data_IF_369111854440
#
_entry.id   IF_369111854440
#
_cell.length_a   1.000
_cell.length_b   1.000
_cell.length_c   1.000
_cell.angle_alpha   90.00
_cell.angle_beta   90.00
_cell.angle_gamma   90.00
#
_symmetry.space_group_name_H-M   'P 1'
#
loop_
_entity.id
_entity.type
_entity.pdbx_description
1 polymer ?
#
# COMPACT_ATOMS: atom_id res chain seq x y z
N UNK A 1 -21.13 0.79 31.22
CA UNK A 1 -20.33 0.36 30.47
C UNK A 1 -20.78 0.07 28.92
N UNK A 2 -19.99 0.72 28.30
CA UNK A 2 -20.13 0.78 26.13
C UNK A 2 -18.82 0.09 25.61
N UNK A 3 -18.84 -1.08 25.15
CA UNK A 3 -17.93 -1.63 25.04
C UNK A 3 -17.27 -0.54 23.29
N UNK A 4 -16.23 -0.28 23.54
CA UNK A 4 -15.87 0.59 22.01
C UNK A 4 -15.39 -1.31 21.61
N UNK A 5 -16.03 -0.84 20.52
CA UNK A 5 -15.59 -1.86 19.24
C UNK A 5 -14.68 -1.17 18.79
N UNK A 6 -13.52 -1.56 18.48
CA UNK A 6 -12.26 -1.30 17.58
C UNK A 6 -12.86 -1.47 16.35
N UNK A 7 -13.22 -0.66 15.39
CA UNK A 7 -13.00 -0.77 13.94
C UNK A 7 -11.72 -0.40 13.49
N UNK A 8 -11.04 -1.69 13.25
CA UNK A 8 -9.47 -1.20 12.78
C UNK A 8 -9.85 -1.05 11.29
N UNK A 9 -9.34 0.24 10.51
CA UNK A 9 -9.07 0.18 9.41
C UNK A 9 -8.77 -0.83 8.50
N UNK A 10 -9.31 -1.54 7.89
CA UNK A 10 -8.97 -2.25 6.53
C UNK A 10 -8.34 -0.90 5.35
N UNK A 11 -6.98 -0.97 5.68
CA UNK A 11 -6.09 -0.48 4.63
C UNK A 11 -5.68 -1.11 3.34
N UNK A 12 -6.89 -1.55 3.48
CA UNK A 12 -7.09 -2.54 1.76
C UNK A 12 -7.41 -0.81 1.03
N UNK A 13 -6.40 0.28 1.03
CA UNK A 13 -6.72 1.29 0.00
C UNK A 13 -6.69 0.84 -1.85
N UNK A 14 -7.35 1.14 -2.63
CA UNK A 14 -7.66 1.11 -4.15
C UNK A 14 -6.06 1.57 -4.09
N UNK A 15 -5.54 1.08 -5.01
CA UNK A 15 -4.11 0.96 -5.62
C UNK A 15 -4.07 2.49 -5.94
N UNK A 16 -3.52 3.88 -5.46
CA UNK A 16 -3.70 4.66 -5.86
C UNK A 16 -2.58 4.81 -6.88
N UNK A 17 -2.80 5.89 -7.92
CA UNK A 17 -2.15 6.24 -9.16
C UNK A 17 -0.91 6.87 -8.96
N UNK A 18 -0.28 6.94 -9.49
CA UNK A 18 1.45 7.20 -8.59
C UNK A 18 2.20 8.06 -10.53
N UNK A 19 2.48 9.11 -9.85
CA UNK A 19 3.79 9.93 -10.92
C UNK A 19 4.99 10.15 -9.95
N UNK A 20 5.96 9.97 -10.65
CA UNK A 20 7.05 9.82 -10.41
C UNK A 20 7.52 11.00 -9.50
N UNK A 21 6.98 12.06 -9.83
CA UNK A 21 7.18 13.18 -8.90
C UNK A 21 6.20 14.29 -8.51
N UNK A 22 6.85 15.34 -7.68
CA UNK A 22 5.51 15.79 -7.00
C UNK A 22 4.36 16.72 -7.69
N UNK A 23 5.18 17.62 -8.67
CA UNK A 23 4.55 18.44 -9.53
C UNK A 23 3.52 17.79 -10.50
N UNK A 24 4.29 16.34 -11.51
CA UNK A 24 3.36 15.85 -12.21
C UNK A 24 1.77 14.93 -11.29
N UNK A 25 2.51 14.54 -9.86
CA UNK A 25 1.12 13.83 -8.98
C UNK A 25 0.38 15.00 -8.63
N UNK A 26 0.72 16.07 -8.51
CA UNK A 26 -0.48 17.21 -8.26
C UNK A 26 -1.40 17.64 -9.44
N UNK A 27 -0.76 17.97 -10.17
CA UNK A 27 -1.49 18.07 -11.90
C UNK A 27 -2.49 17.13 -11.96
N UNK A 28 -2.11 15.69 -11.80
CA UNK A 28 -3.10 15.18 -11.99
C UNK A 28 -4.12 14.47 -10.88
N UNK A 29 -4.01 14.94 -9.83
CA UNK A 29 -4.50 14.62 -8.28
C UNK A 29 -5.74 15.91 -9.33
N UNK A 30 -5.15 16.89 -9.46
CA UNK A 30 -6.60 18.16 -9.33
C UNK A 30 -7.16 18.10 -10.37
N UNK A 31 -6.45 17.31 -11.69
CA UNK A 31 -7.06 17.42 -12.95
C UNK A 31 -8.36 16.01 -12.57
N UNK A 32 -8.22 14.95 -12.16
CA UNK A 32 -8.56 13.82 -12.09
C UNK A 32 -10.02 13.81 -10.79
N UNK A 33 -9.55 14.58 -9.82
CA UNK A 33 -9.84 15.32 -8.83
C UNK A 33 -9.72 13.35 -7.62
N UNK A 34 -8.83 13.22 -8.02
CA UNK A 34 -8.14 11.49 -6.94
C UNK A 34 -6.87 11.97 -6.26
N UNK A 35 -6.64 11.39 -5.04
CA UNK A 35 -5.70 11.43 -4.35
C UNK A 35 -4.70 10.28 -5.72
N UNK A 36 -3.40 11.28 -6.18
CA UNK A 36 -1.74 10.53 -6.80
C UNK A 36 -0.93 10.16 -5.75
N UNK A 37 -0.16 9.21 -5.38
CA UNK A 37 1.24 8.94 -5.04
C UNK A 37 2.37 10.01 -5.77
N UNK A 38 3.25 10.16 -4.62
CA UNK A 38 4.68 10.85 -5.48
C UNK A 38 5.69 9.60 -5.54
N UNK A 39 5.96 8.59 -6.60
CA UNK A 39 6.38 7.13 -6.59
C UNK A 39 7.82 7.72 -5.92
N UNK A 40 8.13 8.53 -6.12
CA UNK A 40 9.82 9.00 -5.83
C UNK A 40 9.99 8.78 -4.25
N UNK A 41 8.90 9.51 -3.35
CA UNK A 41 8.29 8.98 -2.36
C UNK A 41 8.55 8.51 -1.23
N UNK A 42 7.90 7.50 -2.07
CA UNK A 42 7.57 5.97 -1.63
C UNK A 42 8.69 4.83 -0.83
N UNK A 43 8.69 5.00 0.45
CA UNK A 43 9.16 3.41 0.96
C UNK A 43 7.96 2.78 2.00
N UNK A 44 8.76 1.82 2.66
CA UNK A 44 8.05 0.48 2.99
C UNK A 44 7.09 1.27 4.23
N UNK A 45 7.12 2.56 5.05
CA UNK A 45 6.92 3.63 6.04
C UNK A 45 6.19 4.74 5.77
N UNK A 46 6.37 5.36 4.60
CA UNK A 46 6.19 6.58 4.13
C UNK A 46 5.91 6.68 2.94
N UNK A 47 4.89 7.67 2.30
CA UNK A 47 4.92 8.16 1.33
C UNK A 47 4.46 9.45 1.30
N UNK A 48 4.04 10.49 -0.14
CA UNK A 48 3.73 12.02 -0.10
C UNK A 48 2.72 11.37 -1.07
N UNK A 49 1.77 11.98 -0.64
CA UNK A 49 0.00 11.70 -2.02
C UNK A 49 -0.45 13.54 -2.25
N UNK A 50 -0.27 13.47 -3.68
CA UNK A 50 -1.23 14.73 -3.89
C UNK A 50 -2.36 14.88 -3.86
N UNK A 51 -3.51 15.94 -2.70
CA UNK A 51 -4.49 16.03 -2.81
C UNK A 51 -5.33 16.97 -4.21
N UNK A 52 -6.77 16.36 -4.30
CA UNK A 52 -7.34 17.04 -5.44
C UNK A 52 -7.22 18.93 -5.11
N UNK A 53 -7.31 18.90 -3.63
CA UNK A 53 -7.56 20.61 -3.54
C UNK A 53 -6.16 21.02 -3.66
N UNK A 54 -5.03 20.26 -4.13
CA UNK A 54 -3.74 20.59 -4.85
C UNK A 54 -2.67 20.91 -3.53
N UNK A 55 -3.02 20.71 -2.19
CA UNK A 55 -1.84 20.13 -1.01
C UNK A 55 -1.26 19.08 -1.05
N UNK A 56 -0.18 18.59 -0.63
CA UNK A 56 0.39 17.19 -0.57
C UNK A 56 0.15 16.90 1.08
N UNK A 57 -0.24 15.96 1.51
CA UNK A 57 0.00 15.20 2.30
C UNK A 57 1.28 14.13 2.58
N UNK A 58 1.56 14.16 3.88
CA UNK A 58 2.69 13.26 4.28
C UNK A 58 2.33 12.10 5.08
N UNK A 59 2.44 11.31 4.89
CA UNK A 59 1.92 9.29 5.59
C UNK A 59 2.95 8.74 6.07
N UNK A 60 2.48 8.74 7.23
CA UNK A 60 3.71 7.83 8.03
C UNK A 60 3.27 6.57 8.94
N UNK A 61 4.08 5.60 8.74
CA UNK A 61 3.38 4.64 10.13
C UNK A 61 4.45 3.98 10.61
N UNK A 62 3.82 3.23 11.85
CA UNK A 62 5.19 2.48 12.27
C UNK A 62 5.41 1.50 12.12
N UNK A 63 4.65 0.57 11.28
CA UNK A 63 5.21 -0.82 10.72
C UNK A 63 5.28 -0.67 8.97
N UNK A 64 5.44 -1.43 8.75
CA UNK A 64 5.72 -1.06 7.00
C UNK A 64 3.87 -2.03 6.70
N UNK A 65 3.83 -0.74 5.55
CA UNK A 65 2.57 -0.75 4.47
C UNK A 65 2.92 -1.66 3.53
N UNK A 66 3.99 -1.23 2.77
CA UNK A 66 4.09 -1.55 1.71
C UNK A 66 5.13 -2.06 1.47
N UNK A 67 5.65 -3.13 0.36
CA UNK A 67 6.48 -3.79 -0.19
C UNK A 67 7.19 -3.13 -1.80
N UNK A 68 8.45 -3.06 -2.21
CA UNK A 68 8.63 -3.53 -3.27
C UNK A 68 8.52 -4.73 -3.91
N UNK A 69 8.12 -4.71 -5.46
CA UNK A 69 7.69 -5.14 -6.52
C UNK A 69 8.55 -5.47 -7.34
N UNK A 70 8.43 -6.39 -7.99
CA UNK A 70 9.16 -5.72 -9.78
C UNK A 70 8.88 -4.75 -10.32
N UNK A 71 7.59 -4.28 -10.28
CA UNK A 71 6.93 -3.49 -11.03
C UNK A 71 6.26 -2.11 -10.44
N UNK A 72 6.94 -2.22 -9.00
CA UNK A 72 6.87 -0.91 -8.33
C UNK A 72 6.40 -1.11 -6.61
N UNK A 73 5.43 -0.40 -6.64
CA UNK A 73 5.24 -0.13 -4.75
C UNK A 73 3.56 -1.13 -4.79
N UNK A 74 3.72 -2.31 -3.73
CA UNK A 74 2.45 -2.57 -3.58
C UNK A 74 1.95 -2.55 -2.21
N UNK A 75 0.80 -2.55 -1.99
CA UNK A 75 0.30 -2.60 -0.01
C UNK A 75 1.00 -3.82 0.10
N UNK A 76 1.23 -4.14 1.70
CA UNK A 76 1.56 -5.68 2.19
C UNK A 76 0.16 -6.29 2.07
N UNK A 77 -0.04 -7.60 1.35
CA UNK A 77 -1.21 -7.90 1.68
C UNK A 77 -1.13 -9.12 2.76
N UNK A 78 -2.68 -9.03 3.72
CA UNK A 78 -2.47 -9.35 4.57
C UNK A 78 -3.34 -10.49 4.83
N UNK A 79 -3.89 -10.93 3.13
CA UNK A 79 -4.50 -11.68 2.85
C UNK A 79 -4.13 -13.05 3.16
N UNK A 80 -2.52 -13.76 3.01
CA UNK A 80 -2.02 -14.70 2.70
C UNK A 80 -2.75 -15.74 3.59
N UNK A 81 -2.39 -17.27 3.38
CA UNK A 81 -3.16 -17.81 4.49
C UNK A 81 -1.56 -19.12 3.97
N UNK A 82 -1.25 -20.16 4.70
CA UNK A 82 -0.60 -20.50 4.76
C UNK A 82 -0.95 -21.80 3.84
N UNK A 83 -0.03 -21.61 2.06
CA UNK A 83 -0.55 -22.97 1.39
C UNK A 83 -0.69 -24.18 2.12
N UNK A 84 -1.87 -24.56 1.70
CA UNK A 84 -1.31 -26.82 1.59
C UNK A 84 -0.49 -26.88 1.05
N UNK A 85 1.10 -27.08 1.91
CA UNK A 85 2.34 -27.41 0.85
C UNK A 85 1.27 -29.39 1.37
N UNK A 86 1.08 -30.02 -0.54
CA UNK A 86 1.20 -31.29 -0.32
C UNK A 86 2.60 -31.58 -0.48
N UNK A 87 3.49 -32.04 1.10
CA UNK A 87 4.55 -32.72 1.05
C UNK A 87 5.03 -33.81 0.04
N UNK A 88 4.72 -33.62 -1.03
CA UNK A 88 5.89 -34.70 -2.18
C UNK A 88 7.44 -34.37 -1.77
N UNK A 89 7.66 -34.64 -0.27
CA UNK A 89 8.80 -34.74 0.62
C UNK A 89 9.09 -35.95 0.05
N UNK A 90 9.37 -36.50 -0.46
CA UNK A 90 10.13 -38.15 -1.07
C UNK A 90 9.95 -39.19 -0.51
N UNK A 91 8.48 -39.26 -0.48
CA UNK A 91 8.36 -40.88 -0.20
C UNK A 91 8.97 -41.72 -1.23
N UNK A 92 10.02 -42.28 -0.59
CA UNK A 92 10.57 -43.86 -1.07
C UNK A 92 11.32 -44.88 0.00
N UNK A 93 10.56 -45.28 0.40
CA UNK A 93 11.36 -46.46 1.53
C UNK A 93 13.14 -47.04 1.13
N UNK A 94 13.82 -46.69 2.03
CA UNK A 94 14.58 -47.78 2.58
C UNK A 94 15.93 -47.54 3.93
#
# INVERSE_FOLDING_TARGET
MIAAGLVAPALTGPAVAACDDEASARRLAVSCAQPVAVDASRNEFSQVVAQPDGHLRFESAVVPQRARRSDGWADVDLSLSPGTAVLAFGQTRR
#
